data_IF_533205680039
#
_entry.id   IF_533205680039
#
_cell.length_a   1.000
_cell.length_b   1.000
_cell.length_c   1.000
_cell.angle_alpha   90.00
_cell.angle_beta   90.00
_cell.angle_gamma   90.00
#
_symmetry.space_group_name_H-M   'P 1'
#
loop_
_entity.id
_entity.type
_entity.pdbx_description
1 polymer ?
#
# COMPACT_ATOMS: atom_id res chain seq x y z
N UNK A 1 8.60 72.14 30.93
CA UNK A 1 7.43 70.92 31.40
C UNK A 1 7.10 70.45 30.44
N UNK A 2 6.53 71.34 29.54
CA UNK A 2 5.08 70.82 28.83
C UNK A 2 5.62 70.20 27.49
N UNK A 3 6.58 70.47 27.05
CA UNK A 3 7.47 70.12 26.14
C UNK A 3 8.07 68.77 26.13
N UNK A 4 8.45 68.25 27.22
CA UNK A 4 9.26 67.23 28.16
C UNK A 4 8.25 66.16 28.13
N UNK A 5 7.05 66.55 28.63
CA UNK A 5 5.68 65.66 28.71
C UNK A 5 5.77 65.55 27.76
N UNK A 6 5.25 66.03 26.81
CA UNK A 6 5.11 65.68 25.20
C UNK A 6 5.72 64.86 24.53
N UNK A 7 6.69 64.58 24.51
CA UNK A 7 7.80 63.65 23.98
C UNK A 7 7.74 62.88 24.68
N UNK A 8 7.61 62.46 25.89
CA UNK A 8 7.42 61.54 26.33
C UNK A 8 6.11 60.77 26.48
N UNK A 9 5.11 61.13 26.16
CA UNK A 9 3.77 60.57 25.50
C UNK A 9 3.72 60.50 24.10
N UNK A 10 4.32 61.34 23.15
CA UNK A 10 4.68 60.36 22.35
C UNK A 10 5.38 59.13 21.90
N UNK A 11 6.45 59.36 22.64
CA UNK A 11 7.58 58.45 22.97
C UNK A 11 6.75 56.85 23.60
N UNK A 12 5.94 57.15 24.41
CA UNK A 12 5.14 55.89 24.92
C UNK A 12 4.26 55.33 23.76
N UNK A 13 3.50 56.67 23.41
CA UNK A 13 2.64 55.94 21.85
C UNK A 13 3.49 55.34 21.15
N UNK A 14 4.20 55.78 20.87
CA UNK A 14 5.20 54.76 19.78
C UNK A 14 5.90 53.65 19.76
N UNK A 15 6.07 53.57 21.23
CA UNK A 15 6.69 52.17 21.96
C UNK A 15 5.32 51.36 21.84
N UNK A 16 3.88 51.87 22.13
CA UNK A 16 2.92 50.93 22.26
C UNK A 16 2.72 50.51 20.97
N UNK A 17 2.39 51.53 19.86
CA UNK A 17 2.14 50.91 18.43
C UNK A 17 3.07 50.10 17.59
N UNK A 18 4.24 49.97 18.08
CA UNK A 18 5.30 49.00 18.00
C UNK A 18 5.14 47.54 18.23
N UNK A 19 4.88 47.82 20.03
CA UNK A 19 4.32 46.25 20.41
C UNK A 19 2.85 45.85 19.80
N UNK A 20 1.94 46.69 19.85
CA UNK A 20 0.73 46.25 19.00
C UNK A 20 1.23 45.39 17.62
N UNK A 21 2.41 46.22 17.06
CA UNK A 21 2.41 45.49 15.36
C UNK A 21 3.40 44.27 15.38
N UNK A 22 4.13 44.54 16.77
CA UNK A 22 4.81 42.92 16.83
C UNK A 22 3.85 41.59 17.12
N UNK A 23 2.55 41.87 18.14
CA UNK A 23 1.72 41.04 18.65
C UNK A 23 0.85 41.11 17.04
N UNK A 24 0.76 41.51 16.44
CA UNK A 24 -0.18 41.29 15.09
C UNK A 24 0.73 40.80 14.26
N UNK A 25 1.51 41.10 14.06
CA UNK A 25 2.82 40.23 13.67
C UNK A 25 3.08 38.32 13.87
N UNK A 26 3.44 38.87 14.42
CA UNK A 26 3.19 37.33 15.60
C UNK A 26 2.31 36.53 15.48
N UNK A 27 1.03 36.80 15.66
CA UNK A 27 -0.46 36.40 15.39
C UNK A 27 -0.81 35.81 13.88
N UNK A 28 -0.34 36.40 12.79
CA UNK A 28 -0.49 36.39 11.68
C UNK A 28 0.72 34.94 11.09
N UNK A 29 1.52 35.20 12.00
CA UNK A 29 3.24 34.64 12.00
C UNK A 29 2.84 32.95 12.14
N UNK A 30 1.90 32.73 13.54
CA UNK A 30 1.54 31.97 14.18
C UNK A 30 0.19 30.89 13.41
N UNK A 31 -0.64 31.81 12.80
CA UNK A 31 -1.37 31.58 11.98
C UNK A 31 -1.52 30.89 10.60
N UNK A 32 -0.56 31.66 10.24
CA UNK A 32 0.55 31.05 8.92
C UNK A 32 1.06 29.48 8.64
N UNK A 33 2.09 29.91 10.23
CA UNK A 33 2.15 28.20 10.19
C UNK A 33 1.31 27.17 10.83
N UNK A 34 0.35 27.12 11.49
CA UNK A 34 -1.04 26.36 11.74
C UNK A 34 -1.81 26.03 9.90
N UNK A 35 -1.65 27.27 9.72
CA UNK A 35 -2.34 26.92 8.30
C UNK A 35 -1.52 26.07 7.37
N UNK A 36 -0.48 25.95 7.35
CA UNK A 36 0.55 24.95 6.94
C UNK A 36 0.63 23.98 7.04
N UNK A 37 0.94 24.01 8.45
CA UNK A 37 1.11 22.43 9.52
C UNK A 37 -0.57 21.64 9.09
N UNK A 38 -1.69 22.06 9.26
CA UNK A 38 -2.82 21.77 8.58
C UNK A 38 -2.87 20.97 7.22
N UNK A 39 -2.38 22.17 6.20
CA UNK A 39 -2.21 21.42 4.87
C UNK A 39 -1.07 20.32 4.94
N UNK A 40 -0.09 20.32 5.11
CA UNK A 40 0.74 19.07 5.80
C UNK A 40 0.40 17.94 6.30
N UNK A 41 -0.40 17.74 7.03
CA UNK A 41 -0.97 16.83 7.80
C UNK A 41 -2.07 16.32 6.88
N UNK A 42 -3.18 17.27 6.18
CA UNK A 42 -4.07 16.47 4.91
C UNK A 42 -3.07 15.89 3.42
N UNK A 43 -1.79 16.53 3.69
CA UNK A 43 -1.20 16.11 2.21
C UNK A 43 -0.75 14.90 2.23
N UNK A 44 -0.50 14.82 3.76
CA UNK A 44 0.55 13.23 4.06
C UNK A 44 -0.58 12.49 4.62
N UNK A 45 -1.96 12.66 4.90
CA UNK A 45 -3.27 11.38 5.12
C UNK A 45 -3.35 10.95 3.56
N UNK A 46 -3.31 11.84 2.73
CA UNK A 46 -3.88 11.52 1.04
C UNK A 46 -2.62 10.91 0.58
N UNK A 47 -1.61 10.98 0.60
CA UNK A 47 -0.47 10.20 0.39
C UNK A 47 -0.69 9.20 0.55
N UNK A 48 -0.35 8.82 2.40
CA UNK A 48 -0.72 7.38 2.95
C UNK A 48 -1.54 6.31 1.98
N UNK A 49 -3.21 7.68 2.24
CA UNK A 49 -4.27 6.88 1.24
C UNK A 49 -3.95 5.92 0.02
N UNK A 50 -3.53 7.04 -0.79
CA UNK A 50 -2.85 6.23 -2.09
C UNK A 50 -2.06 5.62 -2.12
N UNK A 51 -1.06 5.27 -1.32
CA UNK A 51 0.01 4.29 -0.85
C UNK A 51 -0.65 2.86 -0.53
N UNK A 52 -1.53 3.04 0.42
CA UNK A 52 -2.57 1.86 1.06
C UNK A 52 -2.93 1.47 -0.23
N UNK A 53 -3.71 2.05 -1.08
CA UNK A 53 -4.34 1.33 -2.25
C UNK A 53 -3.55 1.09 -3.23
N UNK A 54 -2.40 1.65 -3.17
CA UNK A 54 -1.11 1.44 -4.31
C UNK A 54 -0.94 -0.52 -3.96
N UNK A 55 -0.45 -0.37 -2.47
CA UNK A 55 0.04 -1.33 -1.69
C UNK A 55 -1.20 -2.90 -1.66
N UNK A 56 -2.20 -2.41 -1.77
CA UNK A 56 -3.30 -3.45 -1.60
C UNK A 56 -3.75 -3.97 -3.24
N UNK A 57 -3.35 -3.20 -4.12
CA UNK A 57 -3.73 -3.22 -5.39
C UNK A 57 -2.37 -4.26 -5.87
N UNK A 58 -1.24 -4.17 -5.53
CA UNK A 58 -0.05 -4.52 -5.78
C UNK A 58 0.08 -6.21 -5.28
N UNK A 59 -0.48 -6.16 -4.12
CA UNK A 59 -0.59 -7.42 -3.09
C UNK A 59 -1.97 -7.78 -4.28
N UNK A 60 -3.38 -7.84 -4.29
CA UNK A 60 -4.11 -8.57 -5.27
C UNK A 60 -4.09 -8.79 -6.67
N UNK A 61 -2.94 -8.32 -7.11
CA UNK A 61 -2.54 -8.61 -8.15
C UNK A 61 -1.09 -9.87 -8.49
N UNK A 62 -0.34 -9.99 -6.89
CA UNK A 62 0.47 -10.18 -7.00
C UNK A 62 -0.03 -11.78 -6.42
N UNK A 63 -1.41 -11.71 -5.66
CA UNK A 63 -2.07 -13.28 -5.08
C UNK A 63 -2.85 -13.82 -6.40
N UNK A 64 -3.29 -13.50 -7.04
CA UNK A 64 -3.90 -13.23 -8.46
C UNK A 64 -2.72 -14.49 -9.27
N UNK A 65 -1.83 -14.10 -9.61
CA UNK A 65 -0.47 -14.13 -10.17
C UNK A 65 0.05 -15.58 -10.00
N UNK A 66 -0.50 -15.89 -7.62
CA UNK A 66 0.28 -17.42 -7.51
C UNK A 66 -0.55 -17.58 -7.71
N UNK A 67 -2.09 -17.89 -7.54
CA UNK A 67 -3.31 -18.69 -7.58
C UNK A 67 -3.08 -18.96 -8.97
N UNK A 68 -2.99 -18.53 -10.24
CA UNK A 68 -3.17 -18.83 -11.39
C UNK A 68 -1.96 -19.46 -11.60
N UNK A 69 -0.44 -19.63 -10.77
CA UNK A 69 0.66 -20.45 -10.99
C UNK A 69 0.38 -21.48 -10.45
N UNK A 70 -0.51 -21.37 -9.29
CA UNK A 70 -0.71 -23.00 -8.45
C UNK A 70 -2.25 -23.60 -9.37
N UNK A 71 -2.46 -22.79 -9.91
CA UNK A 71 -3.97 -23.73 -10.66
C UNK A 71 -3.08 -24.53 -11.92
N UNK A 72 -2.23 -23.59 -12.46
CA UNK A 72 -1.60 -24.23 -13.87
C UNK A 72 -0.75 -25.43 -12.82
N UNK A 73 -0.32 -25.49 -11.98
CA UNK A 73 0.43 -26.49 -11.49
C UNK A 73 0.03 -27.78 -10.80
N UNK A 74 -1.20 -27.67 -10.64
CA UNK A 74 -2.04 -28.39 -9.97
C UNK A 74 -2.47 -28.98 -11.27
N UNK A 75 -2.90 -28.40 -12.41
CA UNK A 75 -3.59 -28.95 -13.63
C UNK A 75 -2.35 -30.12 -14.48
N UNK A 76 -1.25 -29.30 -14.24
CA UNK A 76 -0.11 -30.25 -15.43
C UNK A 76 0.43 -31.80 -13.48
N UNK A 77 0.13 -31.70 -12.68
CA UNK A 77 0.39 -32.53 -11.98
C UNK A 77 -0.86 -33.57 -12.08
N UNK A 78 -1.92 -32.99 -11.96
CA UNK A 78 -3.13 -33.94 -12.15
C UNK A 78 -3.18 -35.04 -13.70
N UNK A 79 -2.86 -34.30 -14.87
CA UNK A 79 -2.36 -34.65 -15.93
C UNK A 79 -1.21 -35.63 -15.44
N UNK A 80 -0.17 -35.37 -15.21
CA UNK A 80 0.83 -35.89 -15.14
C UNK A 80 0.24 -37.86 -14.37
N UNK A 81 -0.50 -37.20 -13.47
CA UNK A 81 -0.72 -38.67 -12.41
C UNK A 81 -1.81 -39.65 -13.26
N UNK A 82 -3.00 -38.69 -14.38
CA UNK A 82 -3.93 -39.61 -15.24
C UNK A 82 -2.81 -40.20 -16.13
N UNK A 83 -1.75 -39.43 -16.90
CA UNK A 83 -1.20 -40.90 -17.82
C UNK A 83 -0.50 -41.19 -16.78
N UNK A 84 0.21 -41.13 -16.03
CA UNK A 84 0.93 -42.69 -15.41
C UNK A 84 0.10 -43.52 -14.75
N UNK A 85 -0.86 -43.37 -14.31
CA UNK A 85 -2.43 -44.33 -14.13
C UNK A 85 -2.98 -44.86 -15.68
N UNK A 86 -2.78 -44.08 -16.91
CA UNK A 86 -3.68 -44.84 -17.78
C UNK A 86 -3.02 -45.92 -18.55
N UNK A 87 -1.57 -45.07 -18.04
CA UNK A 87 -0.09 -46.33 -18.65
C UNK A 87 0.39 -47.85 -17.60
N UNK A 88 -0.41 -47.35 -16.03
CA UNK A 88 0.03 -48.46 -15.52
C UNK A 88 -1.31 -49.65 -15.98
N UNK A 89 -2.76 -49.16 -16.00
CA UNK A 89 -3.69 -49.48 -16.35
C UNK A 89 -3.66 -50.57 -18.10
N UNK A 90 -3.04 -49.98 -18.39
CA UNK A 90 -2.67 -50.46 -19.79
C UNK A 90 -1.41 -51.20 -19.95
N UNK A 91 -0.15 -51.03 -19.00
CA UNK A 91 0.54 -52.25 -18.77
C UNK A 91 -0.16 -53.49 -18.02
N UNK A 92 -0.84 -53.36 -16.61
CA UNK A 92 -1.93 -54.35 -16.25
C UNK A 92 -2.41 -55.33 -17.40
N UNK A 93 -3.47 -54.71 -18.13
CA UNK A 93 -3.94 -54.70 -19.24
C UNK A 93 -3.84 -56.24 -20.14
N UNK A 94 -2.37 -55.25 -20.37
CA UNK A 94 -1.20 -56.34 -21.52
C UNK A 94 -0.60 -57.72 -20.23
N UNK A 95 -0.23 -57.72 -19.57
CA UNK A 95 -0.04 -58.31 -18.35
C UNK A 95 -0.84 -59.49 -18.86
N UNK A 96 -2.07 -59.18 -18.15
CA UNK A 96 -3.49 -60.21 -17.74
C UNK A 96 -3.43 -61.15 -18.84
N UNK A 97 -3.67 -60.09 -20.55
CA UNK A 97 -3.98 -60.75 -21.73
C UNK A 97 -2.76 -62.10 -21.50
N UNK A 98 -1.66 -61.90 -21.78
CA UNK A 98 -0.32 -62.18 -21.82
C UNK A 98 -0.25 -63.56 -21.39
N UNK A 99 -0.93 -63.67 -20.53
CA UNK A 99 -0.98 -64.10 -18.91
C UNK A 99 -2.12 -65.58 -19.41
N UNK A 100 -3.65 -65.13 -19.80
CA UNK A 100 -4.57 -65.65 -19.97
C UNK A 100 -4.10 -66.66 -21.49
N UNK A 101 -3.29 -65.76 -22.29
CA UNK A 101 -3.19 -66.47 -23.30
C UNK A 101 -1.68 -67.95 -23.25
N UNK A 102 -1.01 -67.35 -22.97
CA UNK A 102 -0.26 -68.36 -21.68
C UNK A 102 -1.08 -69.60 -21.67
N UNK A 103 -1.89 -69.26 -20.60
CA UNK A 103 -2.35 -70.18 -20.09
C UNK A 103 -2.99 -71.19 -20.93
N UNK A 104 -3.95 -71.22 -22.09
CA UNK A 104 -4.36 -71.50 -23.11
C UNK A 104 -3.22 -72.38 -23.88
N UNK A 105 -2.33 -71.91 -24.00
CA UNK A 105 -1.62 -72.52 -24.61
C UNK A 105 -0.53 -73.72 -24.29
N UNK A 106 -1.05 -73.92 -22.87
CA UNK A 106 -0.70 -75.23 -22.27
C UNK A 106 -1.56 -76.02 -22.28
#
# INVERSE_FOLDING_TARGET
MGAELGRLLEAEQAFAARIDAARRDARTLVQAARDEAGRLATDSSAQLERGRKELADQEERALAMELERLEAETSAEEERLSSVTDARVAALADHLLRALFAGDAS
#
